data_IF_899598955081
#
_entry.id   IF_899598955081
#
_cell.length_a   1.000
_cell.length_b   1.000
_cell.length_c   1.000
_cell.angle_alpha   90.00
_cell.angle_beta   90.00
_cell.angle_gamma   90.00
#
_symmetry.space_group_name_H-M   'P 1'
#
loop_
_entity.id
_entity.type
_entity.pdbx_description
1 polymer ?
#
# COMPACT_ATOMS: atom_id res chain seq x y z
N UNK A 1 27.15 3.67 -14.33
CA UNK A 1 26.07 2.67 -14.49
C UNK A 1 26.43 1.56 -13.86
N UNK A 2 26.71 0.91 -13.48
CA UNK A 2 26.93 -0.66 -12.88
C UNK A 2 26.42 -0.15 -11.86
N UNK A 3 26.20 0.82 -10.82
CA UNK A 3 25.75 0.92 -9.28
C UNK A 3 24.21 1.16 -9.83
N UNK A 4 23.92 1.79 -10.80
CA UNK A 4 22.18 2.43 -11.14
C UNK A 4 21.91 1.10 -11.88
N UNK A 5 22.68 0.11 -12.41
CA UNK A 5 22.50 -1.34 -12.84
C UNK A 5 21.59 -2.15 -11.70
N UNK A 6 22.62 -2.12 -10.51
CA UNK A 6 21.91 -3.08 -9.29
C UNK A 6 21.06 -2.29 -8.64
N UNK A 7 20.96 -1.21 -8.40
CA UNK A 7 19.68 -0.27 -7.49
C UNK A 7 18.83 -0.60 -8.73
N UNK A 8 18.59 -0.41 -9.90
CA UNK A 8 17.23 -1.24 -10.52
C UNK A 8 17.03 -2.17 -10.70
N UNK A 9 18.02 -3.36 -10.45
CA UNK A 9 17.91 -5.10 -10.32
C UNK A 9 17.04 -5.01 -8.80
N UNK A 10 17.56 -4.54 -7.92
CA UNK A 10 17.04 -4.97 -6.73
C UNK A 10 15.85 -3.97 -5.97
N UNK A 11 15.37 -3.10 -6.54
CA UNK A 11 14.15 -2.29 -6.73
C UNK A 11 13.07 -3.40 -7.37
N UNK A 12 13.39 -3.54 -8.38
CA UNK A 12 12.57 -4.90 -9.03
C UNK A 12 12.37 -6.40 -7.91
N UNK A 13 13.74 -6.58 -7.77
CA UNK A 13 13.34 -8.05 -6.76
C UNK A 13 13.21 -8.08 -5.73
N UNK A 14 13.01 -6.49 -4.52
CA UNK A 14 12.56 -6.41 -3.82
C UNK A 14 11.09 -6.27 -4.20
N UNK A 15 10.48 -5.15 -5.00
CA UNK A 15 9.16 -5.20 -5.51
C UNK A 15 8.48 -6.30 -5.83
N UNK A 16 9.35 -7.85 -6.10
CA UNK A 16 8.50 -8.83 -6.41
C UNK A 16 8.17 -9.61 -5.15
N UNK A 17 9.08 -9.60 -4.38
CA UNK A 17 9.05 -10.36 -2.88
C UNK A 17 8.40 -9.67 -2.50
N UNK A 18 7.79 -8.40 -1.89
CA UNK A 18 6.99 -7.90 -1.36
C UNK A 18 5.40 -8.88 -1.70
N UNK A 19 5.40 -9.07 -2.93
CA UNK A 19 3.89 -9.93 -3.75
C UNK A 19 4.48 -11.05 -3.25
N UNK A 20 5.26 -11.65 -2.64
CA UNK A 20 5.11 -13.47 -2.09
C UNK A 20 4.24 -13.15 -0.49
N UNK A 21 3.10 -13.07 -0.79
CA UNK A 21 2.10 -13.05 0.12
C UNK A 21 0.49 -13.64 -0.21
N UNK A 22 -0.43 -13.26 0.76
CA UNK A 22 -1.62 -13.73 0.34
C UNK A 22 -2.48 -12.24 0.19
N UNK A 23 -1.97 -11.32 0.13
CA UNK A 23 -2.77 -10.11 -0.05
C UNK A 23 -3.01 -9.97 -1.33
N UNK A 24 -1.58 -10.16 -2.47
CA UNK A 24 -1.59 -9.36 -3.37
C UNK A 24 -2.44 -9.65 -4.50
N UNK A 25 -3.96 -11.10 -4.46
CA UNK A 25 -4.71 -11.03 -5.32
C UNK A 25 -5.69 -10.30 -5.07
N UNK A 26 -5.78 -9.78 -3.52
CA UNK A 26 -6.95 -8.88 -3.65
C UNK A 26 -6.42 -7.67 -4.38
N UNK A 27 -5.07 -7.20 -4.10
CA UNK A 27 -4.55 -5.79 -4.79
C UNK A 27 -4.52 -6.09 -6.41
N UNK A 28 -4.52 -6.96 -7.11
CA UNK A 28 -5.06 -7.22 -8.78
C UNK A 28 -6.67 -7.41 -8.84
N UNK A 29 -7.49 -7.99 -7.97
CA UNK A 29 -8.60 -7.52 -8.27
C UNK A 29 -8.93 -6.30 -8.32
N UNK A 30 -8.89 -5.67 -7.45
CA UNK A 30 -9.49 -4.39 -6.90
C UNK A 30 -8.30 -3.11 -8.12
N UNK A 31 -7.22 -3.70 -8.29
CA UNK A 31 -6.74 -2.26 -9.11
C UNK A 31 -7.62 -2.72 -10.37
N UNK A 32 -7.11 -3.94 -10.98
CA UNK A 32 -8.11 -4.01 -12.23
C UNK A 32 -9.90 -3.72 -12.20
N UNK A 33 -10.34 -3.84 -10.91
CA UNK A 33 -11.89 -3.35 -11.20
C UNK A 33 -12.03 -2.21 -11.46
N UNK A 34 -10.82 -1.02 -10.42
CA UNK A 34 -11.22 -0.12 -10.73
C UNK A 34 -10.37 0.62 -12.04
N UNK A 35 -9.38 -0.33 -12.87
CA UNK A 35 -8.87 0.16 -14.54
C UNK A 35 -9.97 0.82 -14.88
N UNK A 36 -10.11 1.56 -15.74
CA UNK A 36 -11.02 2.15 -16.71
C UNK A 36 -11.25 1.67 -18.40
N UNK A 37 -9.85 0.41 -18.52
CA UNK A 37 -10.14 0.10 -19.54
C UNK A 37 -10.48 -1.54 -19.66
N UNK A 38 -10.47 -2.07 -18.56
CA UNK A 38 -11.01 -3.77 -18.20
C UNK A 38 -12.70 -3.57 -18.88
N UNK A 39 -13.17 -5.10 -19.23
CA UNK A 39 -14.61 -5.09 -19.89
C UNK A 39 -15.24 -5.35 -18.81
N UNK A 40 -16.40 -5.35 -18.47
CA UNK A 40 -17.20 -5.46 -17.40
C UNK A 40 -17.48 -7.01 -16.88
N UNK A 41 -16.95 -8.13 -17.82
CA UNK A 41 -16.89 -9.30 -17.87
C UNK A 41 -15.84 -9.92 -17.27
N UNK A 42 -14.95 -9.09 -17.37
CA UNK A 42 -13.30 -9.65 -16.73
C UNK A 42 -13.58 -8.97 -15.49
N UNK A 43 -13.59 -8.01 -14.85
CA UNK A 43 -14.15 -7.38 -13.63
C UNK A 43 -14.83 -7.81 -12.96
N UNK A 44 -16.30 -8.64 -13.43
CA UNK A 44 -17.28 -9.90 -12.39
C UNK A 44 -16.35 -11.08 -12.08
N UNK A 45 -15.46 -11.16 -13.18
CA UNK A 45 -14.52 -12.60 -12.74
C UNK A 45 -13.31 -12.52 -12.03
N UNK A 46 -12.81 -11.58 -11.87
CA UNK A 46 -12.19 -11.30 -10.46
C UNK A 46 -12.52 -11.35 -8.90
N UNK A 47 -13.76 -11.69 -9.00
CA UNK A 47 -14.51 -11.99 -7.83
C UNK A 47 -14.78 -13.80 -7.62
N UNK A 48 -14.44 -14.16 -6.32
CA UNK A 48 -14.68 -15.87 -6.12
C UNK A 48 -16.90 -15.96 -6.74
N UNK A 49 -17.28 -15.13 -6.48
CA UNK A 49 -18.82 -15.33 -7.15
C UNK A 49 -19.55 -14.10 -6.57
N UNK A 50 -19.20 -13.23 -7.65
CA UNK A 50 -20.13 -11.81 -7.52
C UNK A 50 -21.72 -12.02 -7.79
N UNK A 51 -22.63 -11.21 -7.41
CA UNK A 51 -21.88 -9.97 -6.06
C UNK A 51 -22.08 -10.89 -4.41
N UNK A 52 -22.33 -12.51 -4.46
CA UNK A 52 -22.15 -12.96 -3.61
C UNK A 52 -20.81 -13.11 -2.23
N UNK A 53 -19.90 -12.95 -3.42
CA UNK A 53 -18.65 -13.60 -2.31
C UNK A 53 -17.45 -12.88 -3.21
N UNK A 54 -17.38 -11.65 -2.77
CA UNK A 54 -16.52 -10.26 -3.25
C UNK A 54 -14.75 -10.50 -2.62
N UNK A 55 -14.72 -12.10 -2.43
CA UNK A 55 -12.99 -12.44 -1.99
C UNK A 55 -12.44 -12.75 -3.27
N UNK A 56 -11.15 -12.41 -3.66
CA UNK A 56 -10.19 -12.94 -4.73
C UNK A 56 -10.45 -14.35 -5.14
N UNK A 57 -10.77 -13.98 -6.59
CA UNK A 57 -10.91 -15.61 -7.55
C UNK A 57 -9.93 -16.01 -7.82
N UNK A 58 -9.78 -17.65 -7.87
CA UNK A 58 -8.49 -18.25 -8.75
C UNK A 58 -8.18 -17.25 -10.06
N UNK A 59 -8.88 -16.57 -10.60
CA UNK A 59 -8.16 -15.91 -11.69
C UNK A 59 -7.39 -14.61 -10.85
N UNK A 60 -7.58 -14.08 -10.29
CA UNK A 60 -6.87 -12.87 -9.69
C UNK A 60 -5.91 -13.32 -8.72
N UNK A 61 -6.17 -14.84 -8.48
CA UNK A 61 -4.68 -15.20 -7.87
C UNK A 61 -3.62 -16.05 -8.74
N UNK A 62 -4.38 -16.36 -9.74
CA UNK A 62 -3.15 -16.55 -10.73
C UNK A 62 -2.42 -15.46 -11.57
N UNK A 63 -3.32 -14.57 -11.89
CA UNK A 63 -2.64 -13.10 -12.22
C UNK A 63 -1.67 -12.86 -11.48
N UNK A 64 -1.83 -12.58 -9.59
CA UNK A 64 -0.87 -12.07 -8.90
C UNK A 64 0.29 -12.69 -8.82
N UNK A 65 0.08 -14.00 -8.96
CA UNK A 65 1.31 -15.37 -9.06
C UNK A 65 1.84 -14.49 -10.53
N UNK A 66 1.72 -14.75 -11.65
CA UNK A 66 2.35 -14.72 -12.51
C UNK A 66 2.53 -13.03 -13.06
N UNK A 67 2.27 -12.02 -12.42
CA UNK A 67 2.82 -10.64 -12.40
C UNK A 67 4.17 -10.97 -10.74
N UNK A 68 3.79 -11.42 -10.44
CA UNK A 68 5.28 -11.85 -9.24
C UNK A 68 6.35 -12.43 -9.59
N UNK A 69 5.92 -13.61 -10.46
CA UNK A 69 7.12 -14.39 -11.47
C UNK A 69 7.51 -13.65 -12.40
N UNK A 70 6.76 -12.30 -13.15
CA UNK A 70 7.31 -11.75 -14.15
C UNK A 70 8.75 -10.98 -14.22
N UNK A 71 8.06 -10.53 -12.51
CA UNK A 71 8.71 -9.22 -11.80
C UNK A 71 9.90 -10.04 -11.40
N UNK A 72 9.95 -10.58 -10.85
CA UNK A 72 10.99 -11.85 -10.47
C UNK A 72 12.23 -11.70 -11.97
N UNK A 73 11.75 -12.56 -12.60
CA UNK A 73 12.46 -12.79 -14.41
C UNK A 73 12.96 -11.64 -14.51
N UNK A 74 12.56 -10.42 -14.44
CA UNK A 74 12.96 -9.35 -15.18
C UNK A 74 14.91 -8.91 -14.70
N UNK A 75 14.79 -8.47 -13.69
CA UNK A 75 15.95 -8.26 -13.03
C UNK A 75 16.99 -9.85 -13.02
N UNK A 76 16.97 -10.74 -12.74
CA UNK A 76 16.85 -11.91 -12.73
C UNK A 76 17.88 -12.63 -14.36
N UNK A 77 17.10 -12.32 -15.45
CA UNK A 77 17.01 -12.62 -17.03
C UNK A 77 18.19 -11.45 -17.49
N UNK A 78 18.17 -9.94 -17.06
CA UNK A 78 18.85 -8.63 -17.62
C UNK A 78 20.24 -8.80 -16.82
N UNK A 79 20.38 -9.52 -15.81
CA UNK A 79 21.49 -9.80 -15.18
C UNK A 79 22.64 -11.07 -15.88
N UNK A 80 21.63 -11.67 -15.92
CA UNK A 80 22.28 -13.64 -16.67
C UNK A 80 22.63 -13.37 -17.96
N UNK A 81 21.89 -12.43 -18.96
CA UNK A 81 21.85 -12.21 -20.57
C UNK A 81 22.89 -11.75 -20.90
N UNK A 82 23.64 -12.40 -21.87
CA UNK A 82 24.95 -12.28 -22.46
C UNK A 82 24.29 -11.63 -23.93
N UNK A 83 22.98 -12.16 -24.40
CA UNK A 83 22.48 -12.23 -25.56
C UNK A 83 21.35 -11.26 -25.67
N UNK A 84 22.19 -9.67 -27.22
CA UNK A 84 21.10 -9.08 -27.14
C UNK A 84 19.69 -9.13 -27.36
N UNK A 85 19.64 -10.71 -28.20
CA UNK A 85 18.05 -10.97 -28.50
C UNK A 85 17.50 -11.29 -27.26
N UNK A 86 17.89 -11.91 -25.96
CA UNK A 86 17.32 -12.02 -24.43
C UNK A 86 16.82 -10.75 -24.32
N UNK A 87 17.63 -10.49 -24.09
CA UNK A 87 17.83 -9.04 -23.38
C UNK A 87 16.69 -7.60 -24.16
N UNK A 88 16.17 -7.93 -24.97
CA UNK A 88 15.55 -7.22 -25.90
C UNK A 88 14.49 -7.23 -25.21
N UNK A 89 14.19 -9.03 -25.75
CA UNK A 89 12.84 -9.90 -25.00
C UNK A 89 12.42 -9.22 -23.84
N UNK A 90 13.22 -8.99 -23.12
CA UNK A 90 13.32 -9.17 -21.07
C UNK A 90 12.55 -7.62 -20.82
N UNK A 91 13.25 -6.40 -21.99
CA UNK A 91 12.91 -5.56 -21.99
C UNK A 91 11.32 -4.82 -22.28
N UNK A 92 11.05 -5.83 -23.93
CA UNK A 92 9.54 -5.69 -24.19
C UNK A 92 8.75 -6.22 -23.24
N UNK A 93 9.21 -7.33 -22.53
CA UNK A 93 8.25 -7.94 -21.06
C UNK A 93 8.38 -6.85 -19.85
N UNK A 94 9.12 -6.12 -19.97
CA UNK A 94 9.56 -5.44 -18.85
C UNK A 94 8.39 -3.92 -18.98
N UNK A 95 8.38 -3.85 -20.44
CA UNK A 95 8.01 -2.48 -20.88
C UNK A 95 6.39 -2.92 -20.88
N UNK A 96 5.82 -3.74 -21.03
CA UNK A 96 4.65 -4.28 -21.41
C UNK A 96 4.07 -4.58 -19.41
N UNK A 97 4.77 -4.98 -18.97
CA UNK A 97 4.74 -5.44 -17.56
C UNK A 97 4.13 -3.96 -16.95
N UNK A 98 5.25 -2.84 -16.64
CA UNK A 98 4.70 -1.56 -16.74
C UNK A 98 3.62 -0.94 -17.50
N UNK A 99 3.48 -1.35 -18.20
CA UNK A 99 2.26 -0.67 -19.23
C UNK A 99 1.18 -1.04 -18.63
N UNK A 100 0.79 -2.08 -18.38
CA UNK A 100 -0.26 -3.35 -17.99
C UNK A 100 -0.55 -2.14 -16.02
N UNK A 101 0.64 -1.97 -15.49
CA UNK A 101 0.69 -1.49 -14.33
C UNK A 101 -0.15 0.19 -14.57
N UNK A 102 0.55 1.01 -15.15
CA UNK A 102 0.25 2.11 -15.85
C UNK A 102 -1.57 2.06 -16.11
N UNK A 103 -1.81 1.41 -17.56
CA UNK A 103 -3.47 1.39 -17.78
C UNK A 103 -4.34 1.40 -16.47
N UNK A 104 -3.75 0.69 -15.73
CA UNK A 104 -4.95 -0.22 -13.88
C UNK A 104 -4.92 1.08 -13.28
N UNK A 105 -4.09 2.71 -13.75
CA UNK A 105 -4.07 3.56 -12.72
C UNK A 105 -4.16 3.23 -10.74
N UNK A 106 -3.41 2.18 -10.91
CA UNK A 106 -3.61 2.02 -9.14
C UNK A 106 -3.29 2.96 -8.17
N UNK A 107 -4.30 3.30 -7.32
CA UNK A 107 -4.41 4.18 -6.47
C UNK A 107 -2.59 4.12 -5.19
N UNK A 108 -2.76 5.52 -5.58
CA UNK A 108 -1.27 6.14 -4.93
C UNK A 108 0.61 5.33 -5.91
N UNK A 109 -0.05 4.97 -6.60
CA UNK A 109 1.34 4.46 -7.46
C UNK A 109 1.92 5.68 -7.99
N UNK A 110 3.06 6.57 -7.93
CA UNK A 110 4.22 7.14 -8.58
C UNK A 110 4.24 7.07 -10.00
N UNK A 111 3.85 7.41 -11.22
CA UNK A 111 3.54 7.22 -12.43
C UNK A 111 4.38 7.75 -12.84
N UNK A 112 5.54 8.82 -12.39
CA UNK A 112 7.07 9.15 -12.74
C UNK A 112 7.64 8.02 -12.38
N UNK A 113 7.39 6.94 -11.08
CA UNK A 113 8.47 5.97 -10.92
C UNK A 113 8.08 4.57 -11.86
N UNK A 114 7.08 4.93 -12.27
CA UNK A 114 6.53 3.68 -13.01
C UNK A 114 7.23 4.16 -14.43
N UNK A 115 7.43 5.40 -15.17
CA UNK A 115 8.06 5.77 -16.24
C UNK A 115 9.30 5.98 -15.90
N UNK A 116 10.11 6.37 -14.94
CA UNK A 116 11.27 6.27 -14.33
C UNK A 116 11.83 4.57 -15.15
N UNK A 117 11.28 3.75 -14.44
CA UNK A 117 11.56 2.42 -14.24
C UNK A 117 12.09 1.81 -15.77
N UNK A 118 10.90 2.39 -16.56
CA UNK A 118 11.01 1.74 -18.03
C UNK A 118 11.92 2.59 -19.00
N UNK A 119 12.33 3.82 -18.32
CA UNK A 119 13.54 4.45 -18.98
C UNK A 119 14.59 3.55 -18.73
N UNK A 120 15.11 3.87 -17.18
CA UNK A 120 16.16 3.15 -16.45
C UNK A 120 16.92 1.78 -16.92
N UNK A 121 15.24 0.96 -17.45
CA UNK A 121 15.11 -0.31 -18.15
C UNK A 121 16.85 -0.15 -19.40
N UNK A 122 15.64 0.48 -20.56
CA UNK A 122 16.14 0.46 -21.72
C UNK A 122 17.44 0.99 -21.83
N UNK A 123 17.57 2.36 -21.28
CA UNK A 123 19.13 2.94 -20.93
C UNK A 123 19.65 2.32 -20.46
N UNK A 124 20.10 1.73 -19.00
CA UNK A 124 20.89 1.03 -18.59
C UNK A 124 21.42 -0.52 -19.16
N UNK A 125 19.66 -1.19 -18.80
CA UNK A 125 19.97 -2.78 -19.68
C UNK A 125 20.19 -2.96 -21.39
N UNK A 126 19.49 -1.95 -22.31
CA UNK A 126 19.49 -1.83 -24.13
C UNK A 126 20.78 -1.17 -24.36
N UNK A 127 20.58 0.29 -24.01
CA UNK A 127 21.72 1.37 -24.53
C UNK A 127 23.56 0.79 -24.10
N UNK A 128 23.22 1.17 -22.31
CA UNK A 128 24.41 0.47 -22.05
C UNK A 128 24.77 -0.86 -21.43
N UNK A 129 24.38 -1.62 -22.13
CA UNK A 129 24.53 -3.54 -22.18
C UNK A 129 26.02 -3.80 -21.81
N UNK A 130 26.89 -3.04 -22.07
CA UNK A 130 28.46 -3.57 -21.93
C UNK A 130 29.04 -3.10 -20.82
N UNK A 131 28.29 -2.21 -19.88
CA UNK A 131 28.73 -1.90 -18.73
C UNK A 131 28.36 -3.26 -17.39
N UNK A 132 29.51 -4.09 -17.00
CA UNK A 132 29.02 -4.94 -15.79
C UNK A 132 29.31 -4.28 -14.83
N UNK A 133 27.16 -4.80 -14.46
CA UNK A 133 26.92 -4.35 -12.95
C UNK A 133 27.83 -4.47 -11.68
N UNK A 134 28.93 -5.94 -11.95
CA UNK A 134 29.81 -6.64 -11.02
C UNK A 134 31.04 -5.70 -10.79
N UNK A 135 31.08 -4.52 -11.65
CA UNK A 135 32.75 -3.52 -11.36
C UNK A 135 32.15 -2.76 -9.91
N UNK A 136 31.14 -2.68 -9.58
CA UNK A 136 30.91 -2.18 -8.27
C UNK A 136 31.47 -2.92 -7.05
N UNK A 137 31.70 -4.02 -7.09
CA UNK A 137 33.09 -4.76 -6.13
C UNK A 137 34.17 -3.87 -6.41
N UNK A 138 34.74 -3.62 -7.30
CA UNK A 138 36.52 -2.72 -7.34
C UNK A 138 36.15 -1.70 -6.37
N UNK A 139 35.04 -1.19 -5.44
CA UNK A 139 34.81 -0.03 -5.07
C UNK A 139 33.84 -0.55 -3.72
N UNK A 140 35.05 -0.74 -2.87
CA UNK A 140 34.77 -1.26 -1.85
C UNK A 140 33.52 -1.05 -0.77
N UNK A 141 33.38 0.32 -0.66
CA UNK A 141 32.77 1.83 0.00
C UNK A 141 31.30 1.40 -0.52
N UNK A 142 31.62 2.08 -1.70
CA UNK A 142 30.37 2.18 -2.33
C UNK A 142 29.51 0.82 -2.85
N UNK A 143 30.24 -0.27 -2.74
CA UNK A 143 29.88 -1.84 -2.60
C UNK A 143 28.71 -2.23 -1.56
N UNK A 144 29.99 -1.77 -0.09
CA UNK A 144 29.44 -2.17 1.15
C UNK A 144 28.03 -0.94 1.74
N UNK A 145 28.34 0.42 0.82
CA UNK A 145 27.00 1.00 0.78
C UNK A 145 25.73 0.57 0.39
N UNK A 146 26.19 0.13 -1.02
CA UNK A 146 24.54 -0.83 -2.10
C UNK A 146 24.52 -2.01 -0.92
N UNK A 147 25.24 -2.27 0.15
CA UNK A 147 24.88 -3.63 0.04
C UNK A 147 23.94 -3.71 1.71
N UNK A 148 24.23 -2.51 2.28
CA UNK A 148 23.19 -2.34 2.95
C UNK A 148 21.95 -1.41 2.64
N UNK A 149 22.00 -0.72 1.85
CA UNK A 149 20.85 -0.27 1.50
C UNK A 149 19.92 -1.27 0.38
N UNK A 150 20.28 -1.93 -0.93
CA UNK A 150 19.84 -2.37 -1.25
C UNK A 150 19.52 -3.86 -0.91
N UNK A 151 20.44 -4.74 0.42
CA UNK A 151 19.80 -5.63 0.55
C UNK A 151 19.43 -6.02 2.12
N UNK A 152 20.30 -5.34 2.98
CA UNK A 152 20.54 -5.80 4.56
C UNK A 152 18.78 -4.54 5.34
N UNK A 153 18.51 -3.72 4.64
CA UNK A 153 17.57 -2.86 4.99
C UNK A 153 16.14 -3.28 4.36
N UNK A 154 16.10 -3.16 3.13
CA UNK A 154 15.03 -4.34 2.34
C UNK A 154 14.76 -5.57 3.74
N UNK A 155 15.38 -6.29 3.88
CA UNK A 155 15.33 -7.80 4.26
C UNK A 155 15.11 -7.46 5.66
N UNK A 156 15.48 -6.71 6.59
CA UNK A 156 15.31 -6.65 8.05
C UNK A 156 13.85 -5.62 7.58
N UNK A 157 13.29 -4.92 6.59
CA UNK A 157 12.03 -3.87 6.89
C UNK A 157 10.87 -5.10 6.15
N UNK A 158 11.43 -6.33 5.52
CA UNK A 158 10.37 -7.26 5.55
C UNK A 158 10.29 -7.74 6.41
N UNK A 159 10.90 -8.76 7.39
CA UNK A 159 10.52 -9.49 8.53
C UNK A 159 10.51 -8.79 9.58
N UNK A 160 10.57 -6.99 9.80
CA UNK A 160 10.23 -6.54 10.91
C UNK A 160 10.13 -5.63 10.93
N UNK A 161 8.35 -5.21 9.48
CA UNK A 161 7.90 -4.21 9.33
C UNK A 161 7.53 -2.85 9.93
N UNK A 162 7.35 -3.57 11.40
CA UNK A 162 6.91 -2.30 12.43
C UNK A 162 8.53 -1.19 13.02
N UNK A 163 9.88 -1.99 12.24
CA UNK A 163 10.99 -1.24 12.57
C UNK A 163 11.68 -0.69 11.55
N UNK A 164 11.20 -0.31 10.10
CA UNK A 164 11.62 0.14 8.83
C UNK A 164 10.57 0.34 8.19
N UNK A 165 10.83 1.68 7.60
CA UNK A 165 9.71 2.11 7.00
C UNK A 165 9.48 1.58 5.43
N UNK A 166 8.17 1.69 4.83
CA UNK A 166 7.52 0.97 4.50
C UNK A 166 8.20 0.63 2.27
N UNK A 167 8.88 2.47 2.32
CA UNK A 167 9.71 2.74 1.18
C UNK A 167 10.91 2.37 1.21
N UNK A 168 11.53 2.74 2.16
CA UNK A 168 12.88 1.61 2.67
C UNK A 168 13.10 0.30 2.51
N UNK A 169 12.28 -0.04 2.83
CA UNK A 169 11.90 -1.92 2.74
C UNK A 169 11.67 -1.90 1.44
N UNK A 170 11.18 -1.27 0.37
CA UNK A 170 10.88 -2.00 -1.06
C UNK A 170 9.54 -2.31 -0.77
N UNK A 171 8.89 -2.19 -0.33
CA UNK A 171 7.63 -3.19 -0.32
C UNK A 171 6.54 -2.51 -1.16
N UNK A 172 6.54 -2.22 -1.75
CA UNK A 172 6.02 -1.39 -2.67
C UNK A 172 4.35 -1.77 -3.58
N UNK A 173 3.52 -1.42 -3.13
CA UNK A 173 1.89 -1.89 -3.65
C UNK A 173 1.76 -2.96 -3.64
N UNK A 174 1.86 -4.39 -2.93
CA UNK A 174 1.99 -5.51 -2.40
C UNK A 174 0.62 -5.73 -1.48
N UNK A 175 -0.19 -4.74 -1.09
CA UNK A 175 -1.58 -4.80 -0.39
C UNK A 175 -1.35 -5.00 1.29
N UNK A 176 0.09 -4.88 1.70
CA UNK A 176 0.22 -4.97 2.86
C UNK A 176 1.66 -4.06 3.18
N UNK A 177 1.10 -2.90 4.15
CA UNK A 177 1.56 -1.74 4.60
C UNK A 177 0.89 -1.45 5.94
N UNK A 178 1.83 -0.34 6.68
CA UNK A 178 1.10 -0.39 7.99
C UNK A 178 -0.10 1.04 7.41
N UNK A 179 -1.45 0.84 8.14
CA UNK A 179 -2.45 1.91 7.62
C UNK A 179 -3.05 2.49 8.93
N UNK A 180 -3.96 3.34 9.16
CA UNK A 180 -4.35 3.73 10.00
C UNK A 180 -5.97 4.23 9.99
N UNK A 181 -6.85 4.04 10.41
CA UNK A 181 -8.21 4.86 10.76
C UNK A 181 -8.40 5.41 11.78
N UNK A 182 -8.63 7.02 11.46
CA UNK A 182 -9.13 7.82 12.50
C UNK A 182 -10.62 8.07 12.55
N UNK A 183 -11.37 7.64 14.00
CA UNK A 183 -13.21 8.18 14.53
C UNK A 183 -12.56 8.89 15.10
N UNK A 184 -13.26 10.19 14.76
CA UNK A 184 -13.48 11.56 15.00
C UNK A 184 -14.77 11.66 15.27
N UNK A 185 -15.09 11.82 16.81
CA UNK A 185 -16.77 11.95 17.36
C UNK A 185 -17.34 13.37 16.69
N UNK A 186 -18.55 12.83 15.88
CA UNK A 186 -19.21 14.41 15.55
C UNK A 186 -19.05 15.74 16.04
N UNK A 187 -19.67 15.78 17.02
CA UNK A 187 -20.00 16.99 17.75
C UNK A 187 -18.29 17.95 17.91
N UNK A 188 -16.97 16.49 18.00
CA UNK A 188 -15.72 17.09 17.91
C UNK A 188 -14.95 17.13 16.85
N UNK A 189 -15.04 17.28 15.77
CA UNK A 189 -14.58 17.48 14.12
C UNK A 189 -13.83 19.09 14.27
N UNK A 190 -14.85 19.68 14.88
CA UNK A 190 -14.82 21.47 14.78
C UNK A 190 -13.20 21.39 15.10
N UNK A 191 -12.94 20.69 16.10
CA UNK A 191 -11.70 20.96 16.79
C UNK A 191 -10.65 20.62 15.84
N UNK A 192 -10.87 20.25 14.78
CA UNK A 192 -9.44 20.19 13.91
C UNK A 192 -9.31 21.04 12.87
N UNK A 193 -10.23 22.12 12.94
CA UNK A 193 -10.16 23.55 12.65
C UNK A 193 -8.95 24.35 12.88
N UNK A 194 -8.54 24.19 14.75
CA UNK A 194 -7.38 24.12 14.93
C UNK A 194 -5.92 24.43 14.36
N UNK A 195 -5.79 23.02 13.42
CA UNK A 195 -4.85 22.42 12.34
C UNK A 195 -4.34 23.72 11.52
N UNK A 196 -3.28 24.18 11.40
CA UNK A 196 -2.69 24.25 10.00
C UNK A 196 -2.85 23.34 9.16
N UNK A 197 -3.63 23.56 7.96
CA UNK A 197 -2.93 22.00 6.73
C UNK A 197 -2.76 22.47 6.03
N UNK A 198 -2.46 21.30 5.28
CA UNK A 198 -1.78 21.84 3.81
C UNK A 198 -3.18 22.25 2.84
N UNK A 199 -3.97 21.26 2.88
CA UNK A 199 -5.55 21.34 2.01
C UNK A 199 -6.66 21.22 2.96
N UNK A 200 -7.94 21.46 2.47
CA UNK A 200 -8.96 21.38 3.01
C UNK A 200 -9.49 20.09 3.17
N UNK A 201 -10.68 19.92 4.50
CA UNK A 201 -11.50 19.10 4.51
C UNK A 201 -11.57 18.25 2.98
N UNK A 202 -11.12 16.78 3.20
CA UNK A 202 -11.66 16.21 1.87
C UNK A 202 -13.14 15.92 1.43
N UNK A 203 -14.16 16.16 2.56
CA UNK A 203 -16.08 16.74 1.87
C UNK A 203 -16.04 17.39 1.77
N UNK A 204 -15.32 18.80 1.50
CA UNK A 204 -15.55 19.84 1.50
C UNK A 204 -14.80 20.11 -0.08
N UNK A 205 -13.82 19.41 -0.25
CA UNK A 205 -13.29 19.14 -1.59
C UNK A 205 -14.03 18.58 -2.59
N UNK A 206 -15.18 17.16 -2.32
CA UNK A 206 -15.94 16.23 -2.73
C UNK A 206 -17.09 17.04 -3.07
N UNK A 207 -17.54 17.98 -2.07
CA UNK A 207 -18.71 18.96 -2.29
C UNK A 207 -18.65 19.51 -3.27
N UNK A 208 -17.78 20.54 -3.62
CA UNK A 208 -17.17 21.25 -4.88
C UNK A 208 -17.14 20.56 -5.96
N UNK A 209 -16.87 19.30 -6.07
CA UNK A 209 -16.77 18.83 -7.47
C UNK A 209 -17.83 17.91 -8.19
N UNK A 210 -18.56 17.21 -6.61
CA UNK A 210 -20.43 16.30 -7.47
C UNK A 210 -21.31 16.82 -6.88
N UNK A 211 -22.42 16.51 -7.37
CA UNK A 211 -23.37 17.06 -7.88
C UNK A 211 -24.17 17.34 -6.55
N UNK A 212 -24.33 16.73 -5.50
CA UNK A 212 -25.21 16.90 -4.44
C UNK A 212 -24.40 15.58 -3.10
N UNK A 213 -25.32 15.91 -2.23
CA UNK A 213 -24.54 15.51 -0.95
C UNK A 213 -24.51 13.69 -0.88
N UNK A 214 -25.00 13.29 -1.38
CA UNK A 214 -25.38 11.37 -1.75
C UNK A 214 -24.29 11.24 -2.46
N UNK A 215 -23.99 12.13 -3.36
CA UNK A 215 -22.44 11.59 -4.30
C UNK A 215 -21.45 12.27 -3.12
N UNK A 216 -20.99 12.89 -2.84
CA UNK A 216 -19.96 13.38 -1.76
C UNK A 216 -20.72 12.21 -0.84
N UNK A 217 -21.06 11.00 0.32
CA UNK A 217 -21.21 10.73 1.08
C UNK A 217 -20.98 9.03 0.33
N UNK A 218 -21.31 9.07 -0.77
CA UNK A 218 -21.17 7.71 -1.66
C UNK A 218 -19.37 7.60 -1.54
N UNK A 219 -18.72 9.15 -2.18
CA UNK A 219 -17.37 9.24 -2.67
C UNK A 219 -16.69 8.81 -1.40
N UNK A 220 -17.05 9.17 -0.02
CA UNK A 220 -16.21 8.97 1.32
C UNK A 220 -16.61 7.54 1.50
N UNK A 221 -17.25 6.88 1.46
CA UNK A 221 -17.43 5.77 2.05
C UNK A 221 -16.80 4.84 0.80
N UNK A 222 -16.54 5.02 -0.50
CA UNK A 222 -15.86 4.42 -1.39
C UNK A 222 -14.03 4.19 -1.11
N UNK A 223 -13.66 5.35 -0.65
CA UNK A 223 -12.63 5.65 -0.21
C UNK A 223 -12.41 4.44 0.99
N UNK A 224 -13.08 4.58 2.23
CA UNK A 224 -13.18 3.49 3.53
C UNK A 224 -13.22 2.11 2.84
N UNK A 225 -14.19 1.71 1.90
CA UNK A 225 -14.75 0.22 1.55
C UNK A 225 -13.40 -0.24 0.72
N UNK A 226 -12.61 0.83 -0.14
CA UNK A 226 -11.25 0.08 -0.65
C UNK A 226 -10.15 -0.55 0.60
N UNK A 227 -10.45 -0.18 1.82
CA UNK A 227 -9.58 -0.86 2.75
C UNK A 227 -10.10 -2.13 3.42
N UNK A 228 -11.56 -2.34 3.04
CA UNK A 228 -12.05 -3.53 3.69
C UNK A 228 -12.02 -4.45 2.66
N UNK A 229 -11.73 -3.98 1.11
CA UNK A 229 -11.85 -4.86 -0.09
C UNK A 229 -10.48 -5.81 -0.18
N UNK A 230 -9.40 -5.02 0.17
CA UNK A 230 -7.99 -5.60 0.61
C UNK A 230 -8.18 -6.54 1.33
N UNK A 231 -7.55 -7.60 1.64
CA UNK A 231 -6.86 -8.59 2.69
C UNK A 231 -6.49 -7.84 4.04
N UNK A 232 -5.62 -6.68 3.64
CA UNK A 232 -4.73 -5.87 4.95
C UNK A 232 -6.04 -5.06 5.37
N UNK A 233 -7.56 -4.91 5.31
CA UNK A 233 -8.39 -4.62 6.23
C UNK A 233 -8.51 -5.80 7.03
N UNK A 234 -8.49 -6.59 7.09
CA UNK A 234 -9.35 -7.82 7.76
C UNK A 234 -9.44 -7.34 8.99
N UNK A 235 -8.23 -7.02 9.64
CA UNK A 235 -7.85 -6.66 11.08
C UNK A 235 -8.69 -5.82 12.58
N UNK A 236 -9.50 -4.83 10.82
CA UNK A 236 -10.61 -4.10 11.39
C UNK A 236 -11.52 -4.59 11.94
N UNK A 237 -12.15 -5.88 11.68
CA UNK A 237 -13.43 -6.60 11.56
C UNK A 237 -13.29 -7.05 13.19
N UNK A 238 -11.83 -6.96 13.77
CA UNK A 238 -11.93 -7.22 15.43
C UNK A 238 -11.36 -5.97 16.28
N UNK A 239 -10.40 -4.73 15.42
CA UNK A 239 -10.17 -3.53 15.70
C UNK A 239 -11.23 -2.47 16.10
N UNK A 240 -12.04 -2.12 15.10
CA UNK A 240 -13.08 -1.31 15.40
C UNK A 240 -14.11 -1.72 16.72
N UNK A 241 -14.79 -2.77 16.37
CA UNK A 241 -15.47 -2.84 17.52
C UNK A 241 -14.98 -3.03 19.15
N UNK A 242 -13.92 -2.81 19.07
CA UNK A 242 -12.70 -2.37 20.12
C UNK A 242 -12.60 -1.37 20.65
N UNK A 243 -12.59 -0.04 19.09
CA UNK A 243 -12.11 0.99 19.39
C UNK A 243 -13.02 2.18 19.90
N UNK A 244 -14.71 1.81 19.70
CA UNK A 244 -15.84 2.37 20.11
C UNK A 244 -16.95 1.77 20.19
N UNK A 245 -17.86 1.96 21.42
CA UNK A 245 -19.00 1.09 21.42
C UNK A 245 -20.10 1.15 20.04
N UNK A 246 -20.44 2.62 20.00
CA UNK A 246 -21.20 3.33 18.73
C UNK A 246 -19.97 3.82 17.54
N UNK A 247 -20.09 3.09 16.62
CA UNK A 247 -19.28 3.83 15.31
C UNK A 247 -19.85 4.48 14.66
N UNK A 248 -20.97 5.09 14.60
CA UNK A 248 -21.98 5.91 13.85
C UNK A 248 -22.37 7.34 14.26
N UNK A 249 -21.37 7.28 15.96
CA UNK A 249 -21.30 8.57 16.34
C UNK A 249 -20.27 9.75 15.99
N UNK A 250 -18.76 8.86 15.01
CA UNK A 250 -17.84 9.42 14.65
C UNK A 250 -17.55 9.09 13.16
N UNK A 251 -17.02 10.65 12.61
CA UNK A 251 -16.79 10.34 11.54
C UNK A 251 -15.77 9.66 10.62
N UNK A 252 -15.14 8.53 10.16
CA UNK A 252 -14.53 7.96 9.54
C UNK A 252 -13.43 8.86 8.80
N UNK A 253 -12.33 8.94 9.01
CA UNK A 253 -11.50 9.33 8.48
C UNK A 253 -10.29 8.07 7.84
N UNK A 254 -10.05 8.32 6.86
CA UNK A 254 -9.14 7.21 6.09
C UNK A 254 -7.42 7.96 6.62
N UNK A 255 -6.40 7.42 7.33
CA UNK A 255 -5.31 7.80 7.43
C UNK A 255 -4.44 8.55 6.41
N UNK A 256 -4.35 7.87 5.27
CA UNK A 256 -3.51 8.33 4.67
C UNK A 256 -3.94 10.08 3.82
N UNK A 257 -5.18 9.67 3.88
CA UNK A 257 -5.98 10.83 3.18
C UNK A 257 -5.36 12.17 4.38
N UNK A 258 -6.16 11.73 5.86
CA UNK A 258 -6.12 12.86 6.40
C UNK A 258 -4.72 13.25 7.05
N UNK A 259 -3.31 12.13 7.09
CA UNK A 259 -2.58 12.58 7.29
C UNK A 259 -1.86 13.74 6.18
N UNK A 260 -2.32 13.52 4.78
CA UNK A 260 -2.11 13.91 3.68
C UNK A 260 -2.52 15.68 3.45
N UNK A 261 -3.44 15.90 4.69
CA UNK A 261 -3.99 16.58 4.44
C UNK A 261 -3.37 18.01 5.76
N UNK A 262 -2.98 16.92 6.65
CA UNK A 262 -2.23 17.34 7.71
C UNK A 262 -0.15 18.02 7.62
N UNK A 263 0.29 16.85 7.00
CA UNK A 263 2.11 17.05 6.98
C UNK A 263 2.43 17.27 5.80
N UNK A 264 0.87 17.42 4.26
CA UNK A 264 1.25 18.03 3.15
C UNK A 264 2.04 16.24 2.33
N UNK A 265 1.78 15.57 2.71
CA UNK A 265 2.40 14.45 2.06
C UNK A 265 1.62 12.96 2.54
N UNK A 266 1.18 12.70 1.35
CA UNK A 266 0.12 11.23 1.36
C UNK A 266 1.46 10.58 0.67
N UNK A 267 2.04 9.18 1.21
CA UNK A 267 2.21 8.11 0.71
C UNK A 267 1.65 6.90 1.65
N UNK A 268 1.93 5.53 1.35
CA UNK A 268 1.50 4.40 1.63
C UNK A 268 2.37 4.00 2.97
N UNK A 269 2.15 4.78 3.94
CA UNK A 269 3.39 4.45 4.79
C UNK A 269 2.30 4.59 6.30
N UNK A 270 1.79 3.85 6.99
CA UNK A 270 1.46 4.26 8.16
C UNK A 270 2.36 4.60 9.30
N UNK A 271 3.02 4.64 9.18
CA UNK A 271 4.09 5.23 10.33
C UNK A 271 4.13 6.80 10.52
N UNK A 272 4.08 7.33 9.35
CA UNK A 272 4.07 8.42 9.67
C UNK A 272 2.69 9.56 9.95
N UNK A 273 1.38 8.24 10.07
CA UNK A 273 0.66 8.88 10.52
C UNK A 273 0.06 8.24 11.67
N UNK A 274 1.18 7.61 12.35
CA UNK A 274 0.99 6.77 14.05
C UNK A 274 0.80 7.56 15.31
N UNK A 275 1.00 7.41 16.27
CA UNK A 275 1.10 8.34 17.62
C UNK A 275 2.06 9.24 17.59
N UNK A 276 2.83 9.47 16.94
CA UNK A 276 3.65 10.68 16.60
C UNK A 276 2.67 12.10 16.32
N UNK A 277 1.74 11.72 15.20
CA UNK A 277 0.84 12.56 14.32
C UNK A 277 -0.31 12.81 15.10
N UNK A 278 -0.87 11.38 16.02
CA UNK A 278 -1.67 11.71 16.95
C UNK A 278 -1.46 12.70 18.24
N UNK A 279 -0.28 12.76 18.88
CA UNK A 279 0.42 13.31 19.53
C UNK A 279 0.46 14.78 19.36
N UNK A 280 1.42 15.35 18.24
CA UNK A 280 1.25 16.35 17.45
C UNK A 280 -0.02 16.97 16.86
N UNK A 281 -1.38 16.53 16.54
CA UNK A 281 -2.70 16.91 16.43
C UNK A 281 -3.21 17.02 17.98
N UNK A 282 -3.51 16.28 18.75
CA UNK A 282 -3.83 16.58 20.38
C UNK A 282 -3.33 17.61 20.90
N UNK A 283 -2.08 18.00 20.73
CA UNK A 283 -1.30 18.92 21.31
C UNK A 283 -2.28 20.78 21.06
N UNK A 284 -2.92 20.69 19.60
CA UNK A 284 -2.74 22.12 18.74
C UNK A 284 -4.37 21.82 19.19
N UNK A 285 -5.17 20.56 19.28
CA UNK A 285 -6.53 20.37 19.38
C UNK A 285 -7.58 20.56 20.60
N UNK A 286 -6.74 19.56 21.25
CA UNK A 286 -7.23 19.45 22.61
C UNK A 286 -8.74 18.82 22.45
N UNK A 287 -8.60 17.75 22.58
CA UNK A 287 -9.34 16.90 22.47
C UNK A 287 -9.46 16.14 23.90
N UNK A 288 -10.88 16.29 23.84
CA UNK A 288 -11.40 14.97 25.49
C UNK A 288 -11.04 13.89 25.27
N UNK A 289 -11.23 12.72 26.53
CA UNK A 289 -11.21 11.26 26.08
C UNK A 289 -12.53 10.87 25.19
N UNK A 290 -12.61 10.02 24.21
CA UNK A 290 -13.65 9.17 23.64
C UNK A 290 -13.42 10.25 22.30
N UNK A 291 -13.02 11.59 22.30
CA UNK A 291 -13.72 12.43 20.93
C UNK A 291 -13.15 11.69 19.61
N UNK A 292 -11.43 11.40 19.93
CA UNK A 292 -10.51 10.64 18.94
C UNK A 292 -10.04 9.27 19.34
N UNK A 293 -10.21 8.38 18.04
CA UNK A 293 -9.92 6.66 18.15
C UNK A 293 -9.03 6.64 17.19
N UNK A 294 -7.56 6.62 17.08
CA UNK A 294 -6.87 6.09 16.23
C UNK A 294 -6.85 4.78 16.35
N UNK A 295 -7.44 3.58 14.90
CA UNK A 295 -6.63 2.39 14.94
C UNK A 295 -6.01 2.20 13.98
N UNK A 296 -4.29 1.86 14.51
CA UNK A 296 -3.39 1.80 13.78
C UNK A 296 -3.28 -0.19 13.63
N UNK A 297 -2.96 -0.06 12.28
CA UNK A 297 -3.24 -1.61 11.94
C UNK A 297 -1.65 -1.79 11.31
N UNK A 298 -0.50 -2.61 11.78
CA UNK A 298 0.85 -2.55 11.60
C UNK A 298 0.61 -3.80 10.07
N UNK A 299 1.58 -3.63 9.09
CA UNK A 299 2.20 -4.94 8.06
C UNK A 299 2.21 -5.92 8.94
N UNK A 300 1.91 -7.39 8.27
CA UNK A 300 2.02 -8.29 8.06
C UNK A 300 3.19 -8.27 7.86
N UNK A 301 4.36 -9.46 8.68
CA UNK A 301 5.59 -9.68 8.08
C UNK A 301 6.04 -10.77 7.37
N UNK A 302 6.88 -11.01 6.97
CA UNK A 302 7.21 -11.83 5.57
C UNK A 302 7.41 -12.92 6.88
N UNK A 303 6.28 -14.14 6.24
CA UNK A 303 6.35 -15.47 6.39
C UNK A 303 5.24 -15.25 8.24
N UNK A 304 5.29 -13.88 8.46
CA UNK A 304 4.32 -14.27 9.72
C UNK A 304 3.26 -14.62 9.66
N UNK A 305 2.20 -14.91 10.70
CA UNK A 305 0.90 -15.08 10.65
C UNK A 305 -0.41 -14.40 11.12
N UNK A 306 0.12 -12.88 11.49
CA UNK A 306 -0.60 -12.17 12.09
C UNK A 306 -0.27 -10.75 11.72
N UNK A 307 -1.40 -9.75 11.85
CA UNK A 307 -0.93 -8.35 11.75
C UNK A 307 -1.68 -7.93 13.25
N UNK A 308 -0.47 -7.01 13.63
CA UNK A 308 -1.19 -6.32 14.84
C UNK A 308 -1.39 -4.72 14.89
N UNK A 309 -2.70 -4.67 15.80
CA UNK A 309 -3.23 -3.58 15.69
C UNK A 309 -3.46 -3.08 16.65
N UNK A 310 -3.10 -1.54 16.90
CA UNK A 310 -3.39 -0.96 18.46
C UNK A 310 -4.62 0.39 18.31
N UNK A 311 -5.40 0.40 19.17
CA UNK A 311 -6.33 1.87 19.64
C UNK A 311 -5.83 3.08 20.26
N UNK A 312 -5.91 4.33 19.88
CA UNK A 312 -5.10 5.21 21.07
C UNK A 312 -6.13 5.86 20.76
N UNK A 313 -6.74 6.29 21.66
CA UNK A 313 -7.17 7.47 22.35
C UNK A 313 -6.24 9.36 22.37
N UNK A 314 -6.56 9.99 21.86
CA UNK A 314 -5.48 11.43 21.88
C UNK A 314 -5.03 11.86 22.84
N UNK A 315 -6.20 12.01 24.10
CA UNK A 315 -5.88 12.24 25.07
C UNK A 315 -5.43 11.04 26.04
N UNK A 316 -5.64 10.07 26.22
CA UNK A 316 -5.02 8.87 27.16
C UNK A 316 -3.91 7.98 26.20
N UNK A 317 -3.61 8.09 25.57
CA UNK A 317 -3.14 7.23 24.21
C UNK A 317 -3.45 5.75 24.29
N UNK A 318 -2.41 4.52 24.10
CA UNK A 318 -2.92 3.63 24.01
C UNK A 318 -4.06 2.97 24.78
N UNK A 319 -5.15 2.52 24.19
CA UNK A 319 -6.32 2.00 25.15
C UNK A 319 -6.56 0.20 24.71
N UNK A 320 -6.21 -0.05 23.84
CA UNK A 320 -6.38 -1.52 23.21
C UNK A 320 -5.45 -1.94 22.65
N UNK A 321 -5.23 -3.42 22.56
CA UNK A 321 -3.95 -3.66 20.99
C UNK A 321 -4.46 -5.18 21.10
N UNK A 322 -4.61 -5.88 19.97
CA UNK A 322 -4.30 -7.48 19.46
C UNK A 322 -3.51 -7.57 18.65
N UNK A 323 -3.48 -8.87 18.23
CA UNK A 323 -2.88 -9.48 16.97
C UNK A 323 -4.21 -10.57 16.08
N UNK A 324 -4.17 -10.42 14.84
CA UNK A 324 -4.98 -10.82 14.06
C UNK A 324 -4.75 -12.36 13.52
N UNK A 325 -4.99 -13.24 13.62
CA UNK A 325 -4.19 -14.26 12.59
C UNK A 325 -5.18 -13.91 10.98
N UNK A 326 -4.21 -13.95 10.15
CA UNK A 326 -4.98 -13.63 8.99
C UNK A 326 -5.26 -14.54 7.77
N UNK A 327 -4.91 -15.99 8.04
CA UNK A 327 -5.13 -17.03 7.52
C UNK A 327 -7.24 -17.29 7.93
N UNK A 328 -7.15 -17.79 8.88
CA UNK A 328 -8.52 -17.75 8.94
C UNK A 328 -9.25 -16.49 8.29
N UNK A 329 -8.78 -15.57 8.28
CA UNK A 329 -9.74 -14.10 7.40
C UNK A 329 -9.93 -14.31 6.12
N UNK A 330 -8.70 -14.98 5.48
CA UNK A 330 -8.98 -15.08 3.88
C UNK A 330 -10.28 -16.26 3.53
N UNK A 331 -10.70 -16.28 4.48
CA UNK A 331 -12.02 -17.03 3.88
C UNK A 331 -13.30 -16.15 4.28
N UNK A 332 -13.04 -15.22 5.04
CA UNK A 332 -13.83 -14.37 5.59
C UNK A 332 -13.83 -13.09 4.18
N UNK A 333 -15.28 -12.48 4.05
CA UNK A 333 -16.08 -11.62 3.49
C UNK A 333 -15.09 -10.14 3.80
N UNK A 334 -14.74 -8.88 2.60
CA UNK A 334 -14.64 -7.73 3.34
C UNK A 334 -15.38 -7.32 4.39
N UNK A 335 -16.48 -6.97 4.76
CA UNK A 335 -17.42 -6.92 5.85
C UNK A 335 -17.98 -7.74 6.35
N UNK A 336 -18.25 -7.61 7.59
CA UNK A 336 -19.58 -8.58 7.99
C UNK A 336 -20.19 -8.99 7.71
N UNK A 337 -20.95 -9.93 7.66
CA UNK A 337 -21.94 -10.71 7.28
C UNK A 337 -23.05 -10.76 8.54
N UNK A 338 -22.70 -10.62 9.64
CA UNK A 338 -23.78 -10.80 10.53
C UNK A 338 -23.99 -12.99 10.90
N UNK A 339 -23.30 -13.70 10.67
CA UNK A 339 -23.01 -14.53 10.58
C UNK A 339 -23.02 -15.21 12.10
#
# INVERSE_FOLDING_TARGET
IAGCKMLWMFIWFWAAMSKVNNHFPSVIMVMMNNGPFFPKWLKLRLFARYPDDLRPSRLAAAMAHMGTFTEYMIPLLLLASTSPLLTGVVLFVMFGFHGFISINNPSGMPIEWNILMVYGGWFLFGVHREADPFLIAELPALAAFLALFLVVIPAVGNLFPARVSFLLSMRYYAGNWAYNIWLIRKDALHKLDRLTRATGNLRDQLARMLPDEQAVELALTLSMAHRFMHLEGRPLLEALPRAVDDIDQYEWCEGEVLGGSIIGWNFGDGHLNHSQLLEAVQAQCGFEEGEVRVVMVESQPLFGKTMHWRVHDAKRGLVDEGRTEIAPLRAVQPWPTGG
#
